data_IF_482958683602
#
_entry.id   IF_482958683602
#
_cell.length_a   1.000
_cell.length_b   1.000
_cell.length_c   1.000
_cell.angle_alpha   90.00
_cell.angle_beta   90.00
_cell.angle_gamma   90.00
#
_symmetry.space_group_name_H-M   'P 1'
#
loop_
_entity.id
_entity.type
_entity.pdbx_description
1 polymer ?
#
# COMPACT_ATOMS: atom_id res chain seq x y z
N UNK A 1 3.66 11.97 5.85
CA UNK A 1 3.36 11.08 4.82
C UNK A 1 4.30 10.09 4.29
N UNK A 2 5.40 9.69 5.44
CA UNK A 2 5.87 8.56 5.41
C UNK A 2 4.62 7.72 6.69
N UNK A 3 4.69 8.59 7.66
CA UNK A 3 3.59 8.30 8.39
C UNK A 3 1.92 7.93 8.18
N UNK A 4 1.93 8.84 7.34
CA UNK A 4 0.09 8.91 6.73
C UNK A 4 -0.14 7.72 5.92
N UNK A 5 1.05 6.66 5.42
CA UNK A 5 0.60 6.01 4.34
C UNK A 5 1.26 4.50 5.05
N UNK A 6 2.40 4.57 6.41
CA UNK A 6 2.63 3.33 7.03
C UNK A 6 1.94 3.25 8.19
N UNK A 7 1.19 4.18 8.97
CA UNK A 7 0.11 4.14 10.30
C UNK A 7 -1.02 4.68 9.99
N UNK A 8 -1.44 4.79 9.03
CA UNK A 8 -3.11 5.18 8.67
C UNK A 8 -3.50 6.21 9.51
N UNK A 9 -2.53 7.09 10.08
CA UNK A 9 -2.65 8.11 10.63
C UNK A 9 -3.64 9.30 9.41
N UNK A 10 -4.88 9.99 10.10
CA UNK A 10 -5.49 11.27 9.22
C UNK A 10 -4.97 12.18 9.78
N UNK A 11 -4.69 13.20 8.19
CA UNK A 11 -3.93 14.53 7.89
C UNK A 11 -4.19 15.38 9.43
N UNK A 12 -5.20 15.35 9.82
CA UNK A 12 -6.22 16.08 10.80
C UNK A 12 -5.34 15.97 12.38
N UNK A 13 -5.20 14.84 12.80
CA UNK A 13 -4.36 14.08 13.77
C UNK A 13 -2.70 14.53 13.74
N UNK A 14 -2.09 14.90 12.90
CA UNK A 14 -0.60 15.71 12.49
C UNK A 14 -0.84 17.28 12.56
N UNK A 15 -1.96 17.22 11.89
CA UNK A 15 -1.98 18.79 12.12
C UNK A 15 -2.11 19.20 13.81
N UNK A 16 -3.54 18.93 14.25
CA UNK A 16 -3.09 19.03 15.81
C UNK A 16 -1.92 18.43 16.43
N UNK A 17 -1.12 17.24 16.28
CA UNK A 17 0.33 16.81 17.33
C UNK A 17 1.19 17.83 17.28
N UNK A 18 1.76 18.16 15.74
CA UNK A 18 2.77 19.12 15.44
C UNK A 18 2.13 20.78 15.65
N UNK A 19 0.97 21.19 15.78
CA UNK A 19 0.36 22.23 15.84
C UNK A 19 0.45 23.16 14.79
N UNK A 20 0.16 22.38 13.70
CA UNK A 20 0.77 23.33 12.15
C UNK A 20 -0.39 23.86 11.94
N UNK A 21 -0.72 25.38 11.27
CA UNK A 21 -2.16 25.79 10.64
C UNK A 21 -1.92 25.55 9.23
N UNK A 22 -3.18 25.03 8.92
CA UNK A 22 -3.47 24.82 7.28
C UNK A 22 -2.82 25.07 6.29
N UNK A 23 -2.07 26.41 6.53
CA UNK A 23 -1.47 27.23 5.37
C UNK A 23 -0.20 26.57 5.35
N UNK A 24 0.68 26.24 6.53
CA UNK A 24 1.33 25.69 7.04
C UNK A 24 2.05 24.18 6.07
N UNK A 25 0.75 23.18 6.70
CA UNK A 25 0.99 21.84 5.95
C UNK A 25 0.59 21.80 4.42
N UNK A 26 -0.05 22.59 3.81
CA UNK A 26 -0.10 23.04 2.45
C UNK A 26 1.46 23.35 1.58
N UNK A 27 2.00 23.78 2.30
CA UNK A 27 2.92 25.04 1.89
C UNK A 27 3.90 23.26 2.17
N UNK A 28 4.27 22.68 3.34
CA UNK A 28 4.92 21.83 3.24
C UNK A 28 4.39 20.18 2.40
N UNK A 29 3.71 20.06 2.24
CA UNK A 29 2.71 18.89 1.08
C UNK A 29 3.44 19.52 -0.13
N UNK A 30 3.14 21.12 -0.63
CA UNK A 30 3.96 20.77 -2.01
C UNK A 30 5.02 20.93 -1.76
N UNK A 31 6.17 21.65 -1.02
CA UNK A 31 7.61 21.34 -0.89
C UNK A 31 8.31 19.90 -1.21
N UNK A 32 7.40 19.09 -0.26
CA UNK A 32 7.60 17.61 -0.02
C UNK A 32 7.26 16.87 -1.89
N UNK A 33 6.08 17.76 -2.13
CA UNK A 33 5.63 17.10 -3.55
C UNK A 33 6.77 16.89 -5.10
N UNK A 34 7.24 18.44 -4.77
CA UNK A 34 8.28 19.20 -5.67
C UNK A 34 9.51 18.16 -5.27
N UNK A 35 10.32 18.09 -3.74
CA UNK A 35 11.03 17.06 -3.64
C UNK A 35 11.03 15.96 -3.98
N UNK A 36 10.04 15.15 -4.59
CA UNK A 36 9.87 13.73 -4.73
C UNK A 36 9.86 14.27 -6.24
N UNK A 37 9.67 15.16 -6.93
CA UNK A 37 9.76 15.22 -8.49
C UNK A 37 10.99 14.99 -8.98
N UNK A 38 12.03 15.72 -8.00
CA UNK A 38 13.06 16.07 -8.24
C UNK A 38 14.57 15.38 -7.47
N UNK A 39 14.41 14.04 -6.83
CA UNK A 39 15.21 13.32 -6.51
C UNK A 39 14.51 11.83 -6.66
N UNK A 40 15.93 11.23 -7.91
CA UNK A 40 15.35 9.82 -8.47
C UNK A 40 15.01 8.73 -7.41
N UNK A 41 16.17 8.74 -5.90
CA UNK A 41 15.65 7.69 -5.06
C UNK A 41 14.75 7.60 -4.80
N UNK A 42 13.47 8.45 -4.63
CA UNK A 42 12.33 8.56 -4.12
C UNK A 42 11.59 8.08 -5.15
N UNK A 43 11.32 8.65 -6.42
CA UNK A 43 10.77 7.69 -7.74
C UNK A 43 10.98 6.72 -8.00
N UNK A 44 12.19 5.87 -7.37
CA UNK A 44 12.23 4.34 -7.19
C UNK A 44 11.44 3.48 -6.31
N UNK A 45 11.77 4.47 -5.10
CA UNK A 45 10.60 3.60 -4.04
C UNK A 45 9.48 3.93 -4.22
N UNK A 46 9.29 4.43 -4.86
CA UNK A 46 7.52 4.93 -5.44
C UNK A 46 6.40 3.68 -6.41
N UNK A 47 7.65 3.95 -7.01
CA UNK A 47 7.98 2.49 -7.88
C UNK A 47 7.78 0.90 -7.63
N UNK A 48 8.74 1.08 -6.66
CA UNK A 48 9.06 0.11 -5.60
C UNK A 48 8.01 -0.84 -4.82
N UNK A 49 7.06 0.56 -4.33
CA UNK A 49 5.60 0.47 -3.23
C UNK A 49 4.73 -0.14 -4.52
N UNK A 50 4.50 0.68 -5.64
CA UNK A 50 3.31 0.02 -7.02
C UNK A 50 3.66 -1.52 -7.04
N UNK A 51 4.89 -1.96 -7.30
CA UNK A 51 5.11 -3.06 -7.90
C UNK A 51 5.01 -3.96 -6.69
N UNK A 52 4.92 -3.97 -5.46
CA UNK A 52 4.86 -4.49 -4.31
C UNK A 52 3.29 -4.63 -4.15
N UNK A 53 2.83 -3.52 -4.41
CA UNK A 53 1.12 -3.81 -3.91
C UNK A 53 0.62 -4.39 -5.43
N UNK A 54 0.95 -4.64 -6.53
CA UNK A 54 0.57 -5.17 -7.67
C UNK A 54 0.79 -6.86 -6.90
N UNK A 55 2.08 -6.77 -7.00
CA UNK A 55 2.18 -8.63 -6.13
C UNK A 55 1.98 -9.01 -5.40
N UNK A 56 1.90 -8.78 -4.64
CA UNK A 56 0.57 -8.77 -3.32
C UNK A 56 -0.45 -9.25 -4.02
N UNK A 57 -1.07 -8.44 -4.58
CA UNK A 57 -3.05 -8.54 -5.17
C UNK A 57 -2.22 -9.94 -5.90
N UNK A 58 -1.84 -10.21 -7.14
CA UNK A 58 -1.53 -11.41 -7.56
C UNK A 58 -0.82 -12.95 -6.96
N UNK A 59 -0.37 -12.37 -5.58
CA UNK A 59 -0.43 -13.93 -4.77
C UNK A 59 -1.47 -14.07 -4.26
N UNK A 60 -2.38 -13.30 -3.74
CA UNK A 60 -4.21 -13.11 -3.16
C UNK A 60 -4.61 -14.27 -4.04
N UNK A 61 -4.95 -13.65 -5.55
CA UNK A 61 -5.18 -14.05 -6.66
C UNK A 61 -5.24 -15.66 -6.87
N UNK A 62 -3.70 -16.02 -6.67
CA UNK A 62 -2.81 -17.60 -6.44
C UNK A 62 -2.81 -18.16 -5.43
N UNK A 63 -3.80 -17.32 -4.45
CA UNK A 63 -3.54 -18.21 -3.38
C UNK A 63 -5.37 -19.31 -3.45
N UNK A 64 -5.87 -18.02 -3.53
CA UNK A 64 -7.93 -18.34 -4.13
C UNK A 64 -7.91 -19.37 -4.54
N UNK A 65 -6.92 -19.45 -6.07
CA UNK A 65 -7.21 -20.54 -7.03
C UNK A 65 -6.51 -21.56 -6.59
N UNK A 66 -5.63 -21.45 -6.04
CA UNK A 66 -4.66 -23.13 -5.17
C UNK A 66 -5.65 -23.72 -4.11
N UNK A 67 -6.64 -22.58 -3.14
CA UNK A 67 -6.89 -23.14 -2.26
C UNK A 67 -8.60 -23.84 -3.01
N UNK A 68 -8.87 -23.17 -3.74
CA UNK A 68 -10.24 -23.91 -4.92
C UNK A 68 -10.16 -25.29 -5.68
N UNK A 69 -8.72 -25.32 -6.24
CA UNK A 69 -8.18 -26.55 -6.89
C UNK A 69 -7.80 -27.05 -5.78
N UNK A 70 -7.51 -27.00 -4.55
CA UNK A 70 -7.25 -28.28 -3.16
C UNK A 70 -8.73 -28.90 -2.88
N UNK A 71 -9.51 -27.96 -2.64
CA UNK A 71 -11.06 -28.05 -2.31
C UNK A 71 -11.88 -29.40 -3.71
N UNK A 72 -11.25 -29.02 -4.63
CA UNK A 72 -12.19 -29.72 -5.68
C UNK A 72 -11.43 -31.02 -5.88
N UNK A 73 -10.11 -31.18 -5.38
CA UNK A 73 -9.64 -32.35 -5.44
C UNK A 73 -10.00 -32.83 -4.22
N UNK A 74 -10.14 -32.30 -3.08
CA UNK A 74 -10.78 -32.76 -1.68
C UNK A 74 -12.05 -33.70 -2.25
N UNK A 75 -12.70 -32.78 -2.88
CA UNK A 75 -14.30 -32.97 -2.80
C UNK A 75 -14.50 -34.55 -3.95
N UNK A 76 -13.09 -34.59 -5.29
CA UNK A 76 -13.30 -35.74 -6.40
C UNK A 76 -12.78 -37.06 -5.27
N UNK A 77 -11.68 -36.89 -4.37
CA UNK A 77 -10.96 -38.15 -3.89
C UNK A 77 -12.24 -38.81 -3.02
N UNK A 78 -13.14 -37.70 -2.52
CA UNK A 78 -14.25 -38.24 -1.44
C UNK A 78 -15.39 -39.55 -2.29
N UNK A 79 -15.71 -39.11 -3.75
CA UNK A 79 -16.43 -39.60 -4.61
C UNK A 79 -15.80 -40.64 -4.87
N UNK A 80 -14.64 -41.09 -4.84
CA UNK A 80 -14.09 -42.33 -5.43
C UNK A 80 -13.75 -43.56 -4.16
N UNK A 81 -13.85 -43.47 -2.66
CA UNK A 81 -14.29 -43.95 -1.70
C UNK A 81 -15.84 -44.43 -1.62
#
# INVERSE_FOLDING_TARGET
>A
MRIDLEEGRTKKILTEEYGLGKSTNSIWQKQRREECKTKPRLKEQLGMYEENKRLRRKLAEKEKENGFLKKAAAFFVKEIE
#
